data_IF_460740511884
#
_entry.id   IF_460740511884
#
_cell.length_a   1.000
_cell.length_b   1.000
_cell.length_c   1.000
_cell.angle_alpha   90.00
_cell.angle_beta   90.00
_cell.angle_gamma   90.00
#
_symmetry.space_group_name_H-M   'P 1'
#
loop_
_entity.id
_entity.type
_entity.pdbx_description
1 polymer ?
#
# COMPACT_ATOMS: atom_id res chain seq x y z
N UNK A 1 -13.47 48.47 18.35
CA UNK A 1 -13.68 47.44 16.89
C UNK A 1 -12.54 46.68 17.39
N UNK A 2 -12.27 45.52 17.67
CA UNK A 2 -11.30 44.60 18.02
C UNK A 2 -10.98 44.17 16.80
N UNK A 3 -10.11 44.24 15.88
CA UNK A 3 -9.60 43.49 14.55
C UNK A 3 -9.47 42.33 15.15
N UNK A 4 -9.80 41.56 14.78
CA UNK A 4 -9.51 39.75 14.80
C UNK A 4 -7.95 39.50 14.48
N UNK A 5 -6.82 39.11 14.74
CA UNK A 5 -6.25 38.75 14.04
C UNK A 5 -6.20 38.22 12.59
N UNK A 6 -5.66 38.32 11.77
CA UNK A 6 -5.25 37.63 10.85
C UNK A 6 -4.90 36.66 10.51
N UNK A 7 -5.50 35.62 10.23
CA UNK A 7 -4.93 34.19 10.62
C UNK A 7 -3.91 34.22 9.36
N UNK A 8 -2.61 33.87 10.25
CA UNK A 8 -1.73 34.02 8.22
C UNK A 8 -2.11 32.99 8.13
N UNK A 9 -1.88 33.15 6.57
CA UNK A 9 -2.25 31.98 5.61
C UNK A 9 -0.82 30.75 6.06
N UNK A 10 -1.09 29.68 5.83
CA UNK A 10 0.25 28.71 5.97
C UNK A 10 1.51 28.73 5.66
N UNK A 11 2.67 28.44 5.49
CA UNK A 11 3.20 28.50 4.53
C UNK A 11 3.17 27.16 3.63
N UNK A 12 3.20 27.77 2.22
CA UNK A 12 3.42 26.69 1.20
C UNK A 12 3.95 26.16 0.77
N UNK A 13 5.20 26.51 0.78
CA UNK A 13 6.33 25.78 0.29
C UNK A 13 7.00 24.92 1.36
N UNK A 14 7.80 23.53 1.83
CA UNK A 14 8.41 23.06 2.92
C UNK A 14 9.96 23.47 2.73
N UNK A 15 10.71 23.23 3.52
CA UNK A 15 12.32 23.56 4.10
C UNK A 15 13.30 23.88 2.60
N UNK A 16 12.81 22.50 1.90
CA UNK A 16 13.42 22.63 0.48
C UNK A 16 13.43 23.34 -0.08
N UNK A 17 12.00 24.70 -0.31
CA UNK A 17 11.28 25.41 -1.34
C UNK A 17 10.93 24.58 -2.14
N UNK A 18 9.84 23.51 -1.91
CA UNK A 18 8.70 22.36 -2.71
C UNK A 18 7.30 22.78 -2.01
N UNK A 19 7.00 22.89 -3.48
CA UNK A 19 5.64 22.56 -2.36
C UNK A 19 5.12 21.97 -1.57
N UNK A 20 4.33 21.92 -0.79
CA UNK A 20 3.78 20.90 0.28
C UNK A 20 2.80 20.29 0.09
N UNK A 21 2.69 18.51 0.13
CA UNK A 21 1.72 17.74 -0.68
C UNK A 21 0.63 17.40 0.61
N UNK A 22 -0.33 17.13 0.37
CA UNK A 22 -1.43 16.50 1.88
C UNK A 22 -2.37 15.75 0.78
N UNK A 23 -2.67 14.96 1.93
CA UNK A 23 -3.91 13.57 1.81
C UNK A 23 -5.04 14.27 1.71
N UNK A 24 -5.91 14.17 0.57
CA UNK A 24 -7.25 14.92 1.08
C UNK A 24 -8.53 13.97 1.00
N UNK A 25 -8.13 12.81 0.56
CA UNK A 25 -8.83 11.56 0.23
C UNK A 25 -8.51 9.68 0.37
N UNK A 26 -9.18 9.21 0.79
CA UNK A 26 -8.66 7.67 1.06
C UNK A 26 -9.84 7.12 0.38
N UNK A 27 -9.45 5.83 0.07
CA UNK A 27 -10.41 4.84 -0.64
C UNK A 27 -9.30 3.55 -0.63
N UNK A 28 -9.82 2.65 -0.48
CA UNK A 28 -9.60 1.14 -0.15
C UNK A 28 -10.64 0.00 -0.46
N UNK A 29 -10.31 -1.03 -1.50
CA UNK A 29 -11.12 -2.27 -1.23
C UNK A 29 -10.16 -3.35 -0.92
N UNK A 30 -10.19 -4.09 0.20
CA UNK A 30 -8.87 -5.03 0.73
C UNK A 30 -10.13 -6.27 1.45
N UNK A 31 -9.51 -7.21 1.56
CA UNK A 31 -9.72 -8.37 2.27
C UNK A 31 -10.55 -8.22 3.68
N UNK A 32 -10.49 -7.11 4.36
CA UNK A 32 -11.08 -6.76 5.88
C UNK A 32 -12.47 -5.71 5.25
N UNK A 33 -12.16 -5.35 4.20
CA UNK A 33 -13.59 -4.01 3.93
C UNK A 33 -13.35 -4.03 2.63
N UNK A 34 -14.85 -3.31 2.10
CA UNK A 34 -14.93 -2.75 0.81
C UNK A 34 -15.08 -1.03 0.68
N UNK A 35 -14.43 -0.53 1.85
CA UNK A 35 -14.46 0.95 2.17
C UNK A 35 -12.71 1.20 2.59
N UNK A 36 -12.40 2.54 2.77
CA UNK A 36 -11.49 2.58 3.79
C UNK A 36 -12.08 2.71 5.32
N UNK A 37 -13.47 2.62 5.48
CA UNK A 37 -14.02 2.56 7.02
C UNK A 37 -13.92 1.51 7.52
N UNK A 38 -14.56 0.63 6.59
CA UNK A 38 -14.55 -1.14 7.05
C UNK A 38 -12.77 -1.02 7.08
N UNK A 39 -12.39 -1.16 6.29
CA UNK A 39 -10.76 -2.05 6.41
C UNK A 39 -10.58 -1.05 7.61
N UNK A 40 -10.34 0.13 8.17
CA UNK A 40 -9.69 0.66 9.17
C UNK A 40 -10.22 0.10 10.42
N UNK A 41 -11.47 -0.05 10.72
CA UNK A 41 -12.40 -0.62 11.50
C UNK A 41 -11.92 -1.67 11.82
N UNK A 42 -11.58 -2.82 10.76
CA UNK A 42 -11.03 -4.15 11.20
C UNK A 42 -9.88 -3.97 11.49
N UNK A 43 -9.13 -3.07 11.35
CA UNK A 43 -7.37 -3.15 11.77
C UNK A 43 -7.40 -2.76 13.14
N UNK A 44 -8.19 -2.09 13.29
CA UNK A 44 -8.31 -1.43 15.00
C UNK A 44 -8.68 -2.37 15.79
N UNK A 45 -10.05 -3.27 15.26
CA UNK A 45 -10.65 -4.28 16.57
C UNK A 45 -9.68 -5.88 16.12
N UNK A 46 -8.47 -5.55 15.14
CA UNK A 46 -7.93 -7.26 14.98
C UNK A 46 -8.40 -7.89 14.53
N UNK A 47 -9.55 -7.57 13.58
CA UNK A 47 -9.62 -8.85 12.99
C UNK A 47 -9.01 -9.48 11.45
N UNK A 48 -9.35 -10.94 11.15
CA UNK A 48 -8.57 -11.17 10.27
C UNK A 48 -9.37 -10.96 8.56
N UNK A 49 -8.96 -10.72 7.74
CA UNK A 49 -9.26 -11.05 6.45
C UNK A 49 -8.83 -12.28 5.70
N UNK A 50 -8.23 -13.40 6.64
CA UNK A 50 -7.25 -14.44 5.82
C UNK A 50 -8.56 -15.70 5.80
N UNK A 51 -8.78 -16.54 4.97
CA UNK A 51 -9.39 -17.42 4.63
C UNK A 51 -9.37 -18.66 3.64
N UNK A 52 -10.18 -19.57 3.79
CA UNK A 52 -9.50 -20.37 2.65
C UNK A 52 -9.65 -19.61 1.66
N UNK A 53 -8.81 -20.41 0.43
CA UNK A 53 -8.36 -19.49 -0.86
C UNK A 53 -9.81 -20.23 -2.07
N UNK A 54 -9.96 -19.09 -2.43
CA UNK A 54 -11.44 -19.68 -3.29
C UNK A 54 -11.19 -19.44 -4.57
N UNK A 55 -10.67 -18.08 -4.91
CA UNK A 55 -10.23 -17.60 -6.35
C UNK A 55 -9.38 -18.92 -7.59
N UNK A 56 -9.15 -19.99 -7.00
CA UNK A 56 -8.21 -20.58 -7.50
C UNK A 56 -8.05 -22.35 -6.87
N UNK A 57 -8.00 -23.12 -7.91
CA UNK A 57 -8.09 -24.70 -7.30
C UNK A 57 -6.46 -24.59 -6.60
N UNK A 58 -6.68 -25.04 -5.12
CA UNK A 58 -5.79 -24.87 -4.23
C UNK A 58 -5.25 -26.79 -3.92
N UNK A 59 -6.18 -27.67 -4.95
CA UNK A 59 -5.96 -29.00 -4.66
C UNK A 59 -4.02 -29.60 -4.47
N UNK A 60 -3.53 -28.97 -5.93
CA UNK A 60 -1.86 -29.77 -5.34
C UNK A 60 -0.83 -29.17 -4.92
N UNK A 61 -1.37 -27.60 -4.44
CA UNK A 61 -0.64 -26.93 -3.53
C UNK A 61 -0.24 -26.49 -2.06
N UNK A 62 0.69 -26.65 -1.55
CA UNK A 62 0.65 -26.57 0.18
C UNK A 62 0.10 -25.38 0.51
N UNK A 63 -0.04 -24.07 0.43
CA UNK A 63 -0.96 -23.35 0.86
C UNK A 63 -2.26 -23.27 0.08
N UNK A 64 -3.02 -23.19 0.71
CA UNK A 64 -4.88 -23.10 0.67
C UNK A 64 -5.41 -22.16 1.43
N UNK A 65 -5.13 -21.10 1.44
CA UNK A 65 -5.31 -19.91 2.74
C UNK A 65 -5.14 -18.00 1.60
N UNK A 66 -5.52 -17.78 1.97
CA UNK A 66 -5.47 -15.95 1.53
C UNK A 66 -6.52 -15.07 1.85
N UNK A 67 -5.86 -13.78 1.38
CA UNK A 67 -6.97 -12.36 1.55
C UNK A 67 -7.09 -11.67 0.87
N UNK A 68 -8.64 -12.83 0.29
CA UNK A 68 -9.93 -12.55 -0.99
C UNK A 68 -10.61 -11.24 -0.11
N UNK A 69 -10.55 -10.98 -1.28
CA UNK A 69 -12.11 -8.98 -0.95
C UNK A 69 -13.40 -10.28 -0.70
N UNK A 70 -13.83 -9.78 -0.20
CA UNK A 70 -15.54 -10.63 0.12
C UNK A 70 -16.60 -10.24 -0.72
N UNK A 71 -17.26 -10.76 -1.13
CA UNK A 71 -18.56 -10.31 -2.11
C UNK A 71 -18.56 -9.82 -3.60
N UNK A 72 -17.08 -8.91 -3.59
CA UNK A 72 -16.61 -7.84 -4.58
C UNK A 72 -17.00 -8.11 -6.21
N UNK A 73 -17.89 -7.21 -6.05
CA UNK A 73 -18.65 -7.19 -7.19
C UNK A 73 -18.53 -5.63 -8.04
N UNK A 74 -17.76 -5.87 -9.24
CA UNK A 74 -17.22 -4.30 -9.84
C UNK A 74 -18.45 -3.60 -10.73
N UNK A 75 -19.58 -4.19 -10.85
CA UNK A 75 -20.51 -3.51 -11.60
C UNK A 75 -21.48 -2.76 -9.99
N UNK A 76 -21.28 -2.70 -8.90
CA UNK A 76 -21.65 -2.16 -7.97
C UNK A 76 -21.36 -0.32 -8.54
N UNK A 77 -19.91 -0.31 -9.04
CA UNK A 77 -19.56 1.19 -9.27
C UNK A 77 -18.87 0.83 -10.57
N UNK A 78 -19.15 0.76 -11.55
CA UNK A 78 -18.53 0.29 -13.08
C UNK A 78 -19.39 -0.18 -13.47
N UNK A 79 -19.75 0.61 -14.66
CA UNK A 79 -20.41 0.13 -16.06
C UNK A 79 -20.22 -1.10 -16.29
N UNK A 80 -20.90 -1.99 -16.79
CA UNK A 80 -21.01 -3.75 -17.09
C UNK A 80 -20.05 -3.95 -18.14
N UNK A 81 -19.94 -3.39 -19.24
CA UNK A 81 -19.33 -3.60 -20.54
C UNK A 81 -18.06 -2.68 -20.34
N UNK A 82 -17.81 -1.71 -19.41
CA UNK A 82 -16.31 -1.61 -18.82
C UNK A 82 -15.65 -1.98 -17.69
N UNK A 83 -16.90 -2.89 -17.01
CA UNK A 83 -16.27 -4.28 -15.91
C UNK A 83 -15.88 -5.25 -16.42
N UNK A 84 -16.33 -6.19 -17.93
CA UNK A 84 -16.10 -7.23 -18.30
C UNK A 84 -14.19 -6.68 -19.19
N UNK A 85 -13.74 -5.51 -19.39
CA UNK A 85 -13.03 -5.77 -20.23
C UNK A 85 -11.96 -5.06 -19.76
N UNK A 86 -11.95 -5.16 -17.79
CA UNK A 86 -10.86 -5.35 -16.99
C UNK A 86 -10.72 -6.30 -16.18
N UNK A 87 -9.12 -6.64 -16.40
CA UNK A 87 -9.30 -7.80 -15.12
C UNK A 87 -9.21 -7.10 -13.40
N UNK A 88 -9.17 -8.04 -12.71
CA UNK A 88 -9.50 -8.21 -11.82
C UNK A 88 -8.94 -6.94 -10.70
N UNK A 89 -7.18 -6.78 -10.72
CA UNK A 89 -6.69 -5.69 -10.34
C UNK A 89 -7.20 -4.41 -10.81
N UNK A 90 -7.65 -4.08 -12.30
CA UNK A 90 -7.90 -2.81 -12.36
C UNK A 90 -9.14 -2.76 -12.34
N UNK A 91 -10.26 -3.70 -11.70
CA UNK A 91 -11.46 -3.45 -11.43
C UNK A 91 -11.38 -2.97 -9.79
N UNK A 92 -10.87 -3.30 -8.88
CA UNK A 92 -10.34 -2.88 -8.09
C UNK A 92 -9.61 -1.85 -7.58
N UNK A 93 -8.88 -1.58 -8.44
CA UNK A 93 -7.85 -0.11 -8.54
C UNK A 93 -9.31 0.86 -8.78
N UNK A 94 -9.90 0.75 -10.15
CA UNK A 94 -10.94 1.94 -10.42
C UNK A 94 -11.69 2.22 -9.71
N UNK A 95 -12.38 1.04 -8.47
CA UNK A 95 -13.37 0.81 -7.49
C UNK A 95 -12.41 1.92 -5.89
N UNK A 96 -11.26 1.78 -6.26
CA UNK A 96 -10.60 2.43 -5.05
C UNK A 96 -10.90 3.90 -5.69
N UNK A 97 -10.15 4.28 -6.24
CA UNK A 97 -9.97 5.72 -7.07
C UNK A 97 -11.34 6.45 -7.06
N UNK A 98 -12.42 5.57 -7.36
CA UNK A 98 -13.65 6.68 -7.45
C UNK A 98 -13.76 6.68 -5.99
N UNK A 99 -13.98 5.68 -4.86
CA UNK A 99 -14.15 6.33 -2.98
C UNK A 99 -13.09 6.80 -3.12
N UNK A 100 -12.15 7.45 -3.48
CA UNK A 100 -10.53 8.48 -3.03
C UNK A 100 -11.29 9.59 -3.39
N UNK A 101 -11.52 9.88 -4.96
CA UNK A 101 -12.49 11.01 -5.53
C UNK A 101 -13.77 11.51 -4.74
N UNK A 102 -14.60 10.52 -4.18
CA UNK A 102 -15.56 11.17 -3.29
C UNK A 102 -15.19 11.22 -2.05
N UNK A 103 -14.31 10.58 -1.07
CA UNK A 103 -14.06 10.81 0.48
C UNK A 103 -12.99 12.21 0.02
N UNK A 104 -12.09 12.78 -0.83
CA UNK A 104 -12.14 13.97 -0.75
C UNK A 104 -12.74 15.11 -1.64
N UNK A 105 -14.16 14.88 -1.93
CA UNK A 105 -15.15 15.95 -2.59
C UNK A 105 -14.36 16.46 -3.39
N UNK A 106 -13.63 16.09 -4.42
CA UNK A 106 -12.95 16.74 -5.57
C UNK A 106 -14.06 16.35 -6.70
N UNK A 107 -14.40 17.99 -7.28
CA UNK A 107 -15.38 17.70 -8.42
C UNK A 107 -14.03 17.87 -9.42
N UNK A 108 -14.27 17.08 -10.08
CA UNK A 108 -13.18 16.67 -11.33
C UNK A 108 -13.66 17.53 -12.93
N UNK A 109 -15.24 18.14 -12.89
CA UNK A 109 -15.42 18.89 -13.74
C UNK A 109 -15.23 20.61 -13.36
N UNK A 110 -15.08 20.55 -12.30
CA UNK A 110 -14.31 22.19 -11.92
C UNK A 110 -12.79 21.82 -12.27
N UNK A 111 -11.88 20.71 -12.34
CA UNK A 111 -10.35 21.04 -12.22
C UNK A 111 -10.28 20.86 -13.73
N UNK A 112 -8.83 21.55 -13.70
CA UNK A 112 -7.76 20.94 -15.25
C UNK A 112 -7.55 19.86 -15.27
N UNK A 113 -8.11 19.10 -16.19
CA UNK A 113 -7.61 17.59 -16.35
C UNK A 113 -6.46 17.38 -16.66
N UNK A 114 -5.73 18.43 -17.36
CA UNK A 114 -4.06 18.24 -17.60
C UNK A 114 -3.71 18.32 -16.22
N UNK A 115 -4.24 19.00 -15.34
CA UNK A 115 -3.19 19.28 -14.03
C UNK A 115 -3.43 18.05 -12.64
N UNK A 116 -4.33 17.24 -13.29
CA UNK A 116 -4.48 15.92 -12.57
C UNK A 116 -3.87 14.45 -13.15
N UNK A 117 -2.73 14.32 -12.53
CA UNK A 117 -2.33 13.17 -12.57
C UNK A 117 -2.47 11.70 -11.92
N UNK A 118 -2.03 10.42 -12.30
CA UNK A 118 -1.76 9.57 -11.67
C UNK A 118 -0.40 8.36 -11.44
N UNK A 119 -0.07 8.10 -10.28
CA UNK A 119 0.60 6.78 -10.37
C UNK A 119 -0.11 5.65 -9.41
N UNK A 120 0.06 4.62 -10.14
CA UNK A 120 0.07 3.55 -9.25
C UNK A 120 0.95 2.37 -9.04
N UNK A 121 1.41 1.69 -7.95
CA UNK A 121 2.14 0.56 -7.59
C UNK A 121 1.54 -0.64 -8.41
N UNK A 122 1.88 -1.73 -9.11
CA UNK A 122 1.46 -3.16 -9.27
C UNK A 122 2.65 -3.79 -9.61
N UNK A 123 2.00 -4.88 -9.31
CA UNK A 123 3.32 -5.85 -9.15
C UNK A 123 3.58 -6.96 -10.28
N UNK A 124 2.05 -7.73 -10.37
CA UNK A 124 1.90 -8.94 -11.31
C UNK A 124 0.97 -8.95 -12.27
N UNK A 125 0.41 -7.72 -12.92
CA UNK A 125 -0.47 -7.48 -13.46
C UNK A 125 -1.79 -8.47 -13.38
N UNK A 126 -1.86 -8.60 -14.55
CA UNK A 126 -3.56 -9.81 -15.18
C UNK A 126 -3.00 -11.22 -14.60
N UNK A 127 -2.15 -11.86 -13.60
CA UNK A 127 -1.50 -12.91 -13.31
C UNK A 127 -2.82 -14.11 -13.80
N UNK A 128 -4.35 -13.77 -13.08
CA UNK A 128 -5.27 -15.07 -13.47
C UNK A 128 -5.49 -14.96 -15.17
N UNK A 129 -5.42 -13.70 -15.76
CA UNK A 129 -5.95 -13.35 -17.18
C UNK A 129 -4.92 -14.08 -18.27
N UNK A 130 -3.56 -14.26 -18.08
CA UNK A 130 -2.37 -14.88 -18.06
C UNK A 130 -2.70 -16.23 -17.89
N UNK A 131 -3.08 -16.84 -17.27
CA UNK A 131 -3.40 -17.70 -16.94
C UNK A 131 -4.56 -18.87 -17.58
N UNK A 132 -5.78 -18.01 -18.05
CA UNK A 132 -6.34 -18.30 -18.91
C UNK A 132 -5.99 -18.48 -20.09
N UNK A 133 -5.52 -17.24 -20.35
CA UNK A 133 -5.14 -16.86 -21.96
C UNK A 133 -4.09 -18.41 -22.10
N UNK A 134 -3.13 -18.47 -21.54
CA UNK A 134 -2.61 -19.77 -21.68
C UNK A 134 -3.24 -21.26 -22.26
N UNK A 135 -4.00 -21.41 -21.18
CA UNK A 135 -5.54 -22.86 -21.09
C UNK A 135 -6.15 -22.43 -22.26
N UNK A 136 -6.07 -21.50 -22.72
CA UNK A 136 -6.82 -21.21 -23.69
C UNK A 136 -6.35 -21.67 -25.40
N UNK A 137 -4.90 -21.22 -25.54
CA UNK A 137 -4.17 -21.26 -26.15
C UNK A 137 -3.79 -22.43 -26.71
N UNK A 138 -3.41 -23.78 -25.37
CA UNK A 138 -3.38 -24.61 -25.14
C UNK A 138 -4.53 -25.70 -25.76
N UNK A 139 -5.83 -25.99 -25.32
CA UNK A 139 -7.21 -26.30 -25.59
C UNK A 139 -7.74 -25.62 -26.88
N UNK A 140 -7.41 -24.59 -27.15
CA UNK A 140 -8.52 -23.79 -28.18
C UNK A 140 -7.58 -23.22 -29.29
N UNK A 141 -6.14 -22.88 -29.55
CA UNK A 141 -5.07 -22.02 -30.23
C UNK A 141 -5.33 -20.46 -30.05
N UNK A 142 -4.48 -20.07 -30.20
CA UNK A 142 -3.51 -18.71 -30.16
C UNK A 142 -4.84 -17.44 -30.74
N UNK A 143 -6.01 -17.57 -31.50
CA UNK A 143 -6.22 -17.22 -32.23
C UNK A 143 -7.80 -17.08 -31.54
N UNK A 144 -8.13 -17.57 -30.56
CA UNK A 144 -8.85 -18.15 -29.56
C UNK A 144 -8.99 -16.81 -28.23
N UNK A 145 -7.56 -16.69 -28.53
CA UNK A 145 -7.48 -15.47 -27.18
C UNK A 145 -8.83 -14.14 -27.35
N UNK A 146 -9.01 -13.49 -26.07
CA UNK A 146 -9.59 -12.27 -26.42
C UNK A 146 -9.33 -11.05 -26.65
N UNK A 147 -9.94 -10.42 -27.58
CA UNK A 147 -9.11 -8.91 -28.17
C UNK A 147 -8.87 -8.37 -26.97
N UNK A 148 -9.38 -8.50 -25.93
CA UNK A 148 -8.90 -7.72 -24.57
C UNK A 148 -8.22 -8.14 -23.71
N UNK A 149 -7.04 -9.41 -24.57
CA UNK A 149 -6.14 -10.22 -23.75
C UNK A 149 -4.64 -9.12 -23.06
N UNK A 150 -4.55 -8.35 -23.89
CA UNK A 150 -3.61 -7.70 -23.52
C UNK A 150 -3.92 -6.25 -22.60
N UNK A 151 -4.76 -5.54 -22.95
CA UNK A 151 -5.24 -4.64 -22.02
C UNK A 151 -6.08 -5.19 -20.58
N UNK A 152 -5.95 -6.65 -20.63
CA UNK A 152 -6.23 -7.17 -19.03
C UNK A 152 -4.79 -7.78 -18.53
N UNK A 153 -3.97 -8.18 -18.97
CA UNK A 153 -3.09 -8.72 -18.44
C UNK A 153 -1.94 -7.40 -17.91
N UNK A 154 -1.25 -6.09 -18.96
CA UNK A 154 -0.48 -5.26 -18.32
C UNK A 154 -0.65 -4.73 -17.14
N UNK A 155 0.22 -4.74 -16.58
CA UNK A 155 0.51 -4.11 -15.19
C UNK A 155 0.05 -2.84 -15.36
N UNK A 156 0.30 -1.75 -15.64
CA UNK A 156 -0.47 -0.36 -16.39
C UNK A 156 -1.29 -0.11 -16.68
N UNK A 157 -2.04 -1.24 -16.61
CA UNK A 157 -3.38 -1.12 -17.40
C UNK A 157 -4.26 -0.56 -15.64
N UNK A 158 -4.37 -0.81 -14.66
CA UNK A 158 -4.99 -0.24 -14.02
C UNK A 158 -5.05 0.83 -13.63
N UNK A 159 -3.78 1.83 -13.93
CA UNK A 159 -3.11 3.08 -14.24
C UNK A 159 -3.95 3.50 -15.22
N UNK A 160 -4.29 3.12 -16.32
CA UNK A 160 -4.78 3.31 -17.46
C UNK A 160 -6.43 3.30 -17.29
N UNK A 161 -6.74 2.52 -16.94
CA UNK A 161 -7.83 2.32 -16.86
C UNK A 161 -8.91 3.54 -15.31
N UNK A 162 -7.99 3.63 -14.54
CA UNK A 162 -8.21 4.34 -13.75
C UNK A 162 -8.45 6.02 -14.05
N UNK A 163 -7.52 6.40 -14.40
CA UNK A 163 -7.26 7.74 -15.69
C UNK A 163 -8.05 7.77 -16.66
N UNK A 164 -8.49 7.07 -17.42
CA UNK A 164 -9.68 7.01 -17.78
C UNK A 164 -11.41 7.01 -17.74
N UNK A 165 -11.24 6.49 -16.69
CA UNK A 165 -12.77 6.11 -15.62
C UNK A 165 -13.26 7.94 -15.27
N UNK A 166 -11.64 8.12 -14.61
CA UNK A 166 -11.64 9.44 -13.54
C UNK A 166 -11.94 11.03 -14.40
N UNK A 167 -11.05 10.60 -16.05
CA UNK A 167 -11.04 11.86 -16.97
C UNK A 167 -9.69 12.20 -16.49
N UNK A 168 -8.47 11.81 -16.07
CA UNK A 168 -7.53 12.49 -15.13
C UNK A 168 -6.57 12.30 -17.08
N UNK A 169 -5.31 13.78 -17.35
CA UNK A 169 -4.95 13.93 -18.30
C UNK A 169 -3.38 14.13 -18.17
N UNK A 170 -3.15 14.42 -17.13
CA UNK A 170 -1.89 15.01 -16.41
C UNK A 170 -1.17 13.56 -16.63
N UNK A 171 0.05 14.02 -15.80
CA UNK A 171 1.12 12.82 -15.78
C UNK A 171 0.47 11.46 -15.04
N UNK A 172 0.88 10.39 -15.71
CA UNK A 172 0.63 9.02 -15.81
C UNK A 172 1.32 8.09 -15.45
N UNK A 173 1.49 7.29 -14.75
CA UNK A 173 2.91 6.53 -14.47
C UNK A 173 2.62 5.31 -13.99
N UNK A 174 3.24 3.90 -14.08
CA UNK A 174 2.82 2.58 -12.92
C UNK A 174 4.45 2.60 -13.03
N UNK A 175 4.28 2.03 -11.77
CA UNK A 175 5.27 1.71 -10.90
C UNK A 175 5.33 0.06 -10.61
N UNK A 176 6.52 -0.22 -10.97
CA UNK A 176 6.50 -2.35 -10.87
C UNK A 176 7.64 -2.37 -10.06
N UNK A 177 7.85 -2.32 -9.02
CA UNK A 177 8.76 -2.86 -7.34
C UNK A 177 8.42 -3.85 -6.72
N UNK A 178 7.61 -4.96 -7.34
CA UNK A 178 7.65 -5.84 -6.67
C UNK A 178 6.79 -5.39 -5.31
N UNK A 179 6.82 -5.68 -4.14
CA UNK A 179 6.17 -5.22 -3.14
C UNK A 179 6.06 -4.13 -2.70
N UNK A 180 6.95 -3.37 -2.97
CA UNK A 180 7.78 -1.91 -2.72
C UNK A 180 6.67 -0.81 -3.45
N UNK A 181 5.92 -1.60 -4.62
CA UNK A 181 5.15 -0.65 -6.04
C UNK A 181 4.57 0.29 -5.34
N UNK A 182 3.58 0.17 -4.33
CA UNK A 182 2.51 0.66 -3.63
C UNK A 182 3.12 2.39 -2.94
N UNK A 183 3.77 1.62 -2.12
CA UNK A 183 4.74 2.62 -1.62
C UNK A 183 5.24 3.63 -2.13
N UNK A 184 6.19 3.13 -3.12
CA UNK A 184 6.57 3.86 -4.50
C UNK A 184 6.20 4.33 -5.22
N UNK A 185 4.74 4.24 -5.22
CA UNK A 185 4.02 5.11 -6.26
C UNK A 185 3.25 6.07 -5.91
N UNK A 186 3.02 5.83 -4.38
CA UNK A 186 2.75 7.17 -3.58
C UNK A 186 3.79 8.24 -3.43
N UNK A 187 5.37 7.85 -3.49
CA UNK A 187 6.41 9.08 -3.28
C UNK A 187 6.89 9.18 -4.84
N UNK A 188 6.63 8.33 -5.60
CA UNK A 188 6.77 9.22 -7.41
C UNK A 188 5.58 10.28 -7.78
N UNK A 189 4.30 9.70 -7.35
CA UNK A 189 3.17 11.65 -7.27
C UNK A 189 3.63 12.08 -6.23
N UNK A 190 3.85 12.37 -5.18
CA UNK A 190 4.46 13.05 -4.40
C UNK A 190 5.67 14.31 -5.00
N UNK A 191 6.55 13.67 -5.73
CA UNK A 191 7.34 14.38 -6.69
C UNK A 191 6.80 14.74 -8.04
N UNK A 192 6.00 14.16 -8.31
CA UNK A 192 5.08 14.84 -9.23
C UNK A 192 4.68 16.19 -9.06
N UNK A 193 3.88 16.39 -7.84
CA UNK A 193 3.51 17.95 -7.44
C UNK A 193 4.57 18.48 -6.94
N UNK A 194 5.68 17.91 -6.26
CA UNK A 194 6.57 18.65 -5.87
C UNK A 194 6.99 19.53 -7.26
N UNK A 195 7.78 19.08 -7.68
CA UNK A 195 7.98 19.49 -9.03
C UNK A 195 6.84 20.38 -9.84
N UNK A 196 6.10 20.71 -9.39
CA UNK A 196 4.77 21.09 -10.42
C UNK A 196 4.42 20.61 -11.55
N UNK A 197 4.28 19.63 -12.42
CA UNK A 197 3.89 18.55 -12.54
C UNK A 197 2.61 18.55 -12.77
N UNK A 198 2.06 18.40 -11.64
CA UNK A 198 0.69 18.28 -11.16
C UNK A 198 0.40 18.97 -10.08
N UNK A 199 -1.09 19.93 -9.72
CA UNK A 199 -1.79 20.05 -8.88
C UNK A 199 -2.80 19.17 -8.19
N UNK A 200 -3.01 17.82 -8.65
CA UNK A 200 -3.60 16.54 -7.87
C UNK A 200 -2.95 15.57 -8.38
N UNK A 201 -2.81 13.92 -7.87
CA UNK A 201 -2.68 13.02 -8.25
C UNK A 201 -3.20 12.16 -7.13
N UNK A 202 -3.83 11.20 -8.12
CA UNK A 202 -4.47 9.96 -7.66
C UNK A 202 -3.14 8.74 -7.41
N UNK A 203 -2.85 8.41 -6.45
CA UNK A 203 -1.67 7.56 -5.97
C UNK A 203 -1.85 6.13 -5.02
N UNK A 204 -1.36 5.31 -4.76
CA UNK A 204 -1.54 4.09 -3.64
C UNK A 204 -0.89 3.05 -5.01
N UNK A 205 -1.30 1.86 -4.76
CA UNK A 205 -1.39 0.92 -5.40
C UNK A 205 -2.57 -0.63 -5.38
N UNK A 206 -2.35 -1.39 -6.37
CA UNK A 206 -3.84 -2.62 -6.45
C UNK A 206 -2.86 -3.75 -6.70
N UNK A 207 -3.38 -4.96 -6.55
CA UNK A 207 -2.85 -6.08 -6.59
C UNK A 207 -3.85 -7.46 -6.58
N UNK A 208 -4.58 -8.27 -8.01
CA UNK A 208 -4.91 -9.20 -7.69
C UNK A 208 -4.67 -10.88 -8.26
N UNK A 209 -3.75 -11.08 -7.92
CA UNK A 209 -2.46 -11.99 -8.47
C UNK A 209 -2.80 -13.40 -7.74
N UNK A 210 -4.16 -13.62 -6.85
CA UNK A 210 -4.23 -14.67 -6.42
C UNK A 210 -4.69 -15.92 -7.84
N UNK A 211 -3.88 -16.48 -8.02
CA UNK A 211 -4.21 -17.68 -8.95
C UNK A 211 -3.12 -18.45 -9.01
N UNK A 212 -3.61 -19.95 -9.85
CA UNK A 212 -2.76 -21.18 -9.54
C UNK A 212 -0.83 -20.70 -10.15
N UNK A 213 -1.00 -19.88 -10.87
CA UNK A 213 0.28 -19.31 -11.42
C UNK A 213 1.20 -18.50 -10.73
N UNK A 214 0.28 -17.42 -9.85
CA UNK A 214 1.14 -17.05 -8.26
C UNK A 214 1.64 -18.06 -7.35
N UNK A 215 -0.26 -18.61 -7.13
CA UNK A 215 0.60 -19.73 -6.08
C UNK A 215 1.58 -20.62 -6.42
N UNK A 216 1.56 -21.35 -7.43
CA UNK A 216 2.60 -22.20 -7.84
C UNK A 216 3.93 -21.57 -7.51
N UNK A 217 4.47 -20.54 -8.24
CA UNK A 217 5.57 -19.51 -8.26
C UNK A 217 5.67 -19.29 -6.56
N UNK A 218 5.29 -18.65 -6.11
CA UNK A 218 5.55 -18.52 -5.17
C UNK A 218 5.47 -19.90 -3.91
N UNK A 219 4.88 -20.99 -4.26
CA UNK A 219 5.43 -21.98 -3.24
C UNK A 219 6.30 -22.60 -3.48
N UNK A 220 7.12 -22.67 -4.87
CA UNK A 220 8.12 -23.48 -5.51
C UNK A 220 9.44 -22.53 -4.78
N UNK A 221 9.01 -21.40 -4.51
CA UNK A 221 10.34 -20.41 -3.87
C UNK A 221 10.20 -20.88 -2.22
N UNK A 222 8.93 -21.35 -1.91
CA UNK A 222 8.87 -21.85 -0.43
C UNK A 222 8.76 -20.22 0.74
N UNK A 223 7.84 -19.46 -0.17
CA UNK A 223 7.85 -18.29 0.43
C UNK A 223 6.22 -17.86 1.28
N UNK A 224 5.52 -18.55 0.96
CA UNK A 224 4.39 -18.97 1.22
C UNK A 224 3.33 -19.52 2.86
N UNK A 225 3.30 -19.25 3.64
CA UNK A 225 2.39 -19.85 5.08
C UNK A 225 1.94 -20.85 4.10
N UNK A 226 2.41 -22.37 5.07
CA UNK A 226 1.84 -23.57 4.84
C UNK A 226 0.48 -23.74 6.41
N UNK A 227 0.64 -23.14 7.23
CA UNK A 227 -0.76 -22.73 8.30
C UNK A 227 -1.85 -22.71 8.03
N UNK A 228 -2.61 -23.64 6.80
CA UNK A 228 -4.09 -23.80 6.56
C UNK A 228 -5.03 -24.00 7.70
N UNK A 229 -4.45 -24.80 8.64
CA UNK A 229 -5.55 -25.49 10.17
C UNK A 229 -6.49 -24.23 10.42
N UNK A 230 -5.79 -23.18 10.91
CA UNK A 230 -6.09 -21.82 11.31
C UNK A 230 -5.55 -20.51 10.42
N UNK A 231 -6.94 -20.57 9.37
CA UNK A 231 -6.26 -19.12 8.62
C UNK A 231 -6.09 -18.03 9.23
N UNK A 232 -6.87 -17.92 9.77
CA UNK A 232 -6.55 -16.35 10.71
C UNK A 232 -5.26 -16.74 11.39
N UNK A 233 -4.49 -17.22 11.93
CA UNK A 233 -3.22 -17.22 12.30
C UNK A 233 -2.15 -17.56 12.01
N UNK A 234 -2.57 -17.75 10.46
CA UNK A 234 -1.54 -17.85 9.43
C UNK A 234 -0.67 -16.72 9.60
N UNK A 235 -0.38 -15.50 8.86
CA UNK A 235 0.26 -14.53 9.00
C UNK A 235 0.50 -14.23 10.45
N UNK A 236 1.88 -13.91 10.81
CA UNK A 236 2.07 -13.59 12.44
C UNK A 236 3.56 -12.77 12.43
N UNK A 237 3.48 -11.89 11.50
CA UNK A 237 4.80 -10.83 11.82
C UNK A 237 5.46 -10.72 12.88
N UNK A 238 7.17 -10.86 12.94
CA UNK A 238 7.63 -10.89 14.01
C UNK A 238 7.64 -12.33 15.04
N UNK A 239 6.65 -12.93 15.16
CA UNK A 239 6.49 -13.95 16.00
C UNK A 239 7.27 -15.27 15.35
N UNK A 240 8.11 -15.70 16.31
CA UNK A 240 8.76 -16.86 16.36
C UNK A 240 8.22 -18.22 15.15
N UNK A 241 6.97 -18.28 15.28
CA UNK A 241 6.42 -19.57 14.50
C UNK A 241 6.16 -19.00 13.38
N UNK A 242 6.89 -17.80 12.85
CA UNK A 242 6.04 -17.50 11.47
C UNK A 242 6.45 -17.98 9.71
N UNK A 243 6.27 -18.95 9.23
CA UNK A 243 6.62 -19.83 8.43
C UNK A 243 6.40 -19.21 6.90
N UNK A 244 6.16 -17.95 6.36
CA UNK A 244 5.81 -17.32 4.95
C UNK A 244 4.54 -16.47 5.04
N UNK A 245 4.20 -15.38 4.13
CA UNK A 245 3.56 -14.80 3.78
C UNK A 245 2.22 -15.35 3.34
N UNK A 246 1.35 -15.01 3.33
CA UNK A 246 -0.46 -14.96 3.17
C UNK A 246 -0.48 -14.24 1.65
N UNK A 247 -0.72 -14.68 0.31
CA UNK A 247 -1.30 -14.38 -0.92
C UNK A 247 -2.15 -13.34 -0.03
N UNK A 248 -2.29 -11.83 -0.84
CA UNK A 248 -4.11 -11.09 -0.58
C UNK A 248 -3.82 -10.89 -1.87
N UNK A 249 -4.95 -9.92 -2.09
CA UNK A 249 -5.52 -9.09 -3.60
C UNK A 249 -5.89 -7.58 -2.53
N UNK A 250 -5.66 -6.48 -3.26
CA UNK A 250 -6.59 -5.27 -2.86
C UNK A 250 -5.87 -4.40 -3.71
N UNK A 251 -6.78 -2.89 -2.96
CA UNK A 251 -5.85 -1.90 -3.54
C UNK A 251 -6.19 -0.91 -2.56
N UNK A 252 -5.27 0.37 -2.04
CA UNK A 252 -5.44 1.70 -1.34
C UNK A 252 -4.76 2.61 -2.56
N UNK A 253 -5.69 3.47 -2.24
CA UNK A 253 -5.56 4.61 -3.35
C UNK A 253 -5.50 5.91 -2.38
N UNK A 254 -4.80 7.01 -2.56
CA UNK A 254 -4.74 8.60 -2.04
C UNK A 254 -5.10 9.30 -3.30
N UNK A 255 -5.67 10.57 -2.85
CA UNK A 255 -5.63 11.47 -3.21
C UNK A 255 -4.79 12.54 -2.68
N UNK A 256 -3.66 12.59 -3.37
CA UNK A 256 -2.60 13.76 -3.07
C UNK A 256 -2.86 15.08 -3.55
N UNK A 257 -2.74 16.15 -3.20
CA UNK A 257 -2.73 17.72 -3.45
C UNK A 257 -1.32 17.84 -3.38
N UNK A 258 -1.16 19.39 -3.74
CA UNK A 258 -0.50 20.78 -3.42
C UNK A 258 -1.29 21.58 -2.48
N UNK A 259 -1.20 21.91 -1.49
CA UNK A 259 -1.76 21.95 -0.48
C UNK A 259 -2.53 23.32 -0.68
N UNK A 260 -1.53 24.34 -1.54
CA UNK A 260 -2.18 25.71 -2.18
C UNK A 260 -3.79 25.42 -2.86
N UNK A 261 -3.59 24.57 -3.58
CA UNK A 261 -4.87 23.71 -4.41
C UNK A 261 -5.70 23.61 -3.40
N UNK A 262 -5.81 22.43 -2.19
CA UNK A 262 -6.53 21.92 -1.53
C UNK A 262 -7.12 23.39 -0.55
N UNK A 263 -6.61 24.04 -0.07
CA UNK A 263 -6.47 25.23 0.55
C UNK A 263 -7.51 26.21 -0.28
N UNK A 264 -7.63 26.27 -0.98
CA UNK A 264 -7.99 26.91 -2.32
C UNK A 264 -9.86 26.50 -2.74
N UNK A 265 -9.28 25.43 -2.56
CA UNK A 265 -10.83 24.58 -2.94
C UNK A 265 -11.64 24.07 -1.38
N UNK A 266 -11.34 24.48 -0.18
CA UNK A 266 -11.35 24.29 0.92
C UNK A 266 -11.04 23.16 1.17
N UNK A 267 -10.88 21.91 0.93
CA UNK A 267 -10.22 20.54 1.15
C UNK A 267 -10.41 20.24 2.43
N UNK A 268 -10.86 19.46 3.05
CA UNK A 268 -10.87 18.46 4.23
C UNK A 268 -9.47 17.60 4.36
N UNK A 269 -8.28 18.49 5.05
CA UNK A 269 -7.00 17.88 5.07
C UNK A 269 -6.72 16.67 5.86
N UNK A 270 -6.45 15.56 5.54
CA UNK A 270 -6.19 14.39 6.42
C UNK A 270 -4.76 14.20 7.17
N UNK A 271 -3.80 14.99 6.29
CA UNK A 271 -2.06 14.30 6.80
C UNK A 271 -1.54 15.03 5.65
N UNK A 272 -0.21 15.11 5.82
CA UNK A 272 0.63 15.80 5.05
C UNK A 272 1.69 14.39 4.55
N UNK A 273 1.93 14.39 3.16
CA UNK A 273 2.96 13.54 3.09
C UNK A 273 4.70 14.26 2.74
N UNK A 274 5.46 13.79 3.94
CA UNK A 274 6.73 15.09 4.26
C UNK A 274 8.06 14.72 3.59
N UNK A 275 7.83 12.91 3.48
CA UNK A 275 8.80 12.08 3.39
C UNK A 275 9.31 11.17 2.11
N UNK A 276 9.91 11.12 1.51
CA UNK A 276 10.24 10.26 0.67
C UNK A 276 11.65 9.19 0.52
N UNK A 277 11.92 7.86 0.36
CA UNK A 277 13.38 7.35 0.12
C UNK A 277 13.34 6.17 -0.46
N UNK A 278 13.69 5.97 -1.23
CA UNK A 278 13.85 4.84 -1.88
C UNK A 278 15.61 4.30 -2.43
N UNK A 279 15.82 2.54 -2.14
CA UNK A 279 17.34 1.94 -2.14
C UNK A 279 16.81 0.81 -2.53
N UNK A 280 17.99 0.53 -3.22
CA UNK A 280 18.64 -0.77 -3.69
C UNK A 280 19.46 -1.52 -3.14
N UNK A 281 19.28 -2.86 -2.53
CA UNK A 281 20.31 -3.65 -2.05
C UNK A 281 21.57 -4.21 -2.82
N UNK A 282 20.93 -4.37 -3.83
CA UNK A 282 22.03 -4.74 -5.05
C UNK A 282 22.84 -6.26 -4.72
N UNK A 283 22.51 -6.37 -3.75
CA UNK A 283 22.56 -8.50 -3.09
C UNK A 283 21.93 -9.43 -4.04
N UNK A 284 20.76 -9.51 -3.96
CA UNK A 284 20.32 -10.66 -4.12
C UNK A 284 18.52 -10.74 -4.93
N UNK A 285 18.31 -11.57 -6.14
CA UNK A 285 17.16 -11.16 -6.62
C UNK A 285 15.88 -11.59 -5.70
N UNK A 286 15.88 -11.99 -4.77
CA UNK A 286 14.95 -12.08 -4.13
C UNK A 286 14.83 -12.30 -2.32
N UNK A 287 15.85 -12.42 -2.21
CA UNK A 287 16.93 -12.57 -0.44
C UNK A 287 17.12 -10.79 -0.33
N UNK A 288 16.73 -10.14 0.51
CA UNK A 288 16.93 -9.09 1.47
C UNK A 288 18.46 -9.29 1.91
N UNK A 289 19.41 -8.01 1.38
CA UNK A 289 20.91 -8.17 2.49
C UNK A 289 20.19 -8.35 3.47
N UNK A 290 21.45 -9.47 4.09
CA UNK A 290 21.35 -9.71 5.25
C UNK A 290 21.77 -8.74 6.55
N UNK A 291 21.87 -7.52 6.12
CA UNK A 291 22.29 -6.93 7.04
C UNK A 291 21.63 -5.31 7.01
N UNK A 292 20.26 -5.96 6.20
CA UNK A 292 19.27 -4.74 6.14
C UNK A 292 19.64 -3.43 5.92
N UNK A 293 21.00 -3.16 4.88
CA UNK A 293 21.45 -2.26 4.61
C UNK A 293 20.79 -0.97 3.72
N UNK A 294 20.17 -1.69 2.62
CA UNK A 294 19.44 -1.07 1.69
C UNK A 294 17.47 -0.59 2.54
N UNK A 295 17.10 -1.34 3.30
CA UNK A 295 16.08 -1.46 3.74
C UNK A 295 16.10 0.05 5.20
N UNK A 296 17.47 0.01 5.74
CA UNK A 296 17.83 1.10 6.47
C UNK A 296 18.51 2.44 5.78
N UNK A 297 19.06 2.78 4.59
CA UNK A 297 18.96 3.40 3.72
C UNK A 297 18.09 4.08 3.54
N UNK A 298 16.82 3.36 3.02
CA UNK A 298 15.27 4.13 2.40
C UNK A 298 14.99 4.95 3.44
N UNK A 299 14.74 4.25 4.82
CA UNK A 299 14.22 4.76 6.11
C UNK A 299 14.80 5.99 6.03
N UNK A 300 16.16 6.11 6.58
CA UNK A 300 17.25 6.99 7.16
C UNK A 300 17.20 8.52 5.62
N UNK A 301 16.38 8.08 4.34
CA UNK A 301 16.35 9.43 3.28
C UNK A 301 14.78 10.00 3.61
N UNK A 302 14.13 8.60 3.08
CA UNK A 302 12.63 9.31 3.78
C UNK A 302 12.99 10.28 5.20
N UNK A 303 13.36 10.22 6.02
CA UNK A 303 13.39 10.50 7.59
C UNK A 303 13.58 12.20 7.49
N UNK A 304 15.44 12.04 6.07
CA UNK A 304 15.69 12.92 5.99
C UNK A 304 15.13 13.73 4.97
N UNK A 305 14.33 13.70 4.11
CA UNK A 305 13.56 14.15 3.25
C UNK A 305 12.71 14.71 3.76
N UNK A 306 11.47 14.62 5.07
CA UNK A 306 10.72 15.03 5.87
C UNK A 306 11.50 15.80 6.59
N UNK A 307 12.61 16.24 6.90
CA UNK A 307 13.65 16.94 8.20
C UNK A 307 13.07 16.64 9.32
N UNK A 308 13.27 15.30 9.22
CA UNK A 308 12.99 14.89 10.92
C UNK A 308 14.38 14.05 11.36
N UNK A 309 14.36 13.76 12.77
CA UNK A 309 15.08 13.12 13.16
C UNK A 309 14.45 11.55 13.69
N UNK A 310 15.47 9.92 13.26
CA UNK A 310 14.81 9.12 14.04
C UNK A 310 13.75 9.07 15.32
N UNK A 311 13.81 9.89 16.02
CA UNK A 311 13.51 10.20 17.73
C UNK A 311 11.97 10.26 17.57
N UNK A 312 11.92 11.44 16.07
CA UNK A 312 10.71 12.29 16.03
C UNK A 312 9.53 11.02 15.20
N UNK A 313 9.73 9.94 14.95
CA UNK A 313 8.84 9.33 14.45
C UNK A 313 8.04 8.41 15.58
N UNK A 314 6.94 8.50 15.38
CA UNK A 314 5.86 7.92 16.88
C UNK A 314 5.68 6.75 16.77
N UNK A 315 5.86 5.95 15.13
CA UNK A 315 4.92 5.19 14.98
C UNK A 315 5.71 4.42 13.05
N UNK A 316 5.53 2.98 12.95
CA UNK A 316 6.33 2.95 12.05
C UNK A 316 4.97 1.54 11.28
N UNK A 317 4.54 1.92 10.30
CA UNK A 317 4.24 0.53 9.91
C UNK A 317 4.96 0.03 8.94
N UNK A 318 5.13 -1.17 9.31
CA UNK A 318 6.02 -2.02 8.89
C UNK A 318 5.77 -2.96 8.11
N UNK A 319 6.67 -3.39 6.94
CA UNK A 319 6.89 -4.34 6.10
C UNK A 319 6.14 -5.40 6.03
N UNK A 320 6.60 -5.99 7.41
CA UNK A 320 6.30 -7.24 8.39
C UNK A 320 5.56 -8.03 7.70
N UNK A 321 6.05 -8.97 7.21
CA UNK A 321 5.53 -10.11 6.16
C UNK A 321 5.10 -11.38 6.71
N UNK A 322 5.71 -11.68 7.78
CA UNK A 322 5.45 -12.68 8.15
C UNK A 322 6.50 -14.40 7.79
N UNK A 323 7.45 -13.39 7.13
CA UNK A 323 8.60 -14.42 6.54
C UNK A 323 9.63 -14.58 7.52
N UNK A 324 10.04 -15.82 7.94
CA UNK A 324 11.36 -15.55 8.45
C UNK A 324 12.38 -14.70 8.50
N UNK A 325 12.68 -14.65 7.23
CA UNK A 325 14.27 -13.56 7.18
C UNK A 325 13.72 -12.18 6.66
N UNK A 326 12.33 -11.47 6.41
CA UNK A 326 12.28 -10.14 6.27
C UNK A 326 12.32 -9.57 8.06
N UNK A 327 11.17 -10.09 8.75
CA UNK A 327 11.11 -9.56 9.63
C UNK A 327 11.84 -9.53 11.06
N UNK A 328 13.51 -10.24 10.89
CA UNK A 328 14.55 -9.81 11.68
C UNK A 328 15.29 -9.26 10.75
N UNK A 329 15.21 -8.95 9.15
CA UNK A 329 16.29 -8.13 8.95
C UNK A 329 15.64 -7.01 8.86
N UNK A 330 14.20 -6.55 9.03
CA UNK A 330 13.86 -5.23 9.25
C UNK A 330 13.88 -5.00 10.50
N UNK A 331 13.62 -5.66 11.46
CA UNK A 331 14.14 -5.54 12.59
C UNK A 331 15.54 -5.07 12.97
N UNK A 332 16.49 -5.31 12.25
CA UNK A 332 18.09 -4.89 12.70
C UNK A 332 18.38 -3.42 11.74
N UNK A 333 17.19 -3.37 10.46
CA UNK A 333 17.45 -2.22 10.23
C UNK A 333 16.90 -1.12 10.75
N UNK A 334 15.68 -0.78 11.03
CA UNK A 334 15.16 -0.58 11.98
C UNK A 334 16.01 -0.25 13.74
N UNK A 335 16.82 -0.94 13.84
CA UNK A 335 17.67 -0.47 15.17
C UNK A 335 18.67 0.10 14.61
N UNK A 336 19.56 0.11 13.72
CA UNK A 336 20.15 1.05 12.64
C UNK A 336 19.72 2.24 12.72
N UNK A 337 19.12 2.55 12.49
CA UNK A 337 18.35 3.99 12.16
C UNK A 337 17.75 4.29 13.18
N UNK A 338 17.43 3.90 14.08
CA UNK A 338 16.76 4.57 15.51
C UNK A 338 17.74 4.97 16.48
N UNK A 339 18.36 3.44 16.47
CA UNK A 339 19.47 3.22 17.75
C UNK A 339 18.75 2.90 18.79
N UNK A 340 18.65 3.81 19.94
CA UNK A 340 18.33 3.68 21.42
C UNK A 340 16.72 3.88 21.10
N UNK A 341 16.28 4.41 20.35
CA UNK A 341 14.96 4.89 19.82
C UNK A 341 14.12 4.16 19.27
N UNK A 342 15.05 2.90 18.32
CA UNK A 342 14.41 1.98 18.47
C UNK A 342 13.15 0.98 19.05
N UNK A 343 13.67 0.89 20.93
CA UNK A 343 12.99 0.40 21.56
C UNK A 343 12.03 1.19 22.05
N UNK A 344 11.28 2.29 21.95
CA UNK A 344 10.46 3.47 22.15
C UNK A 344 9.87 3.60 21.13
N UNK A 345 9.43 3.84 19.67
CA UNK A 345 8.70 3.74 18.49
C UNK A 345 7.85 2.11 18.44
N UNK A 346 6.52 2.56 18.41
CA UNK A 346 5.85 1.83 18.29
C UNK A 346 5.46 1.25 16.43
N UNK A 347 5.55 0.14 16.52
CA UNK A 347 5.32 -1.02 15.31
C UNK A 347 4.34 -1.85 15.22
N UNK A 348 3.86 -2.10 14.09
CA UNK A 348 2.50 -2.65 13.72
C UNK A 348 2.74 -2.85 11.88
N UNK A 349 2.45 -4.24 12.01
CA UNK A 349 2.20 -5.09 9.94
C UNK A 349 0.93 -4.56 10.08
N UNK A 350 -0.31 -4.40 9.22
CA UNK A 350 -1.43 -4.27 8.37
C UNK A 350 -1.13 -5.71 8.41
N UNK A 351 -0.08 -5.98 7.51
CA UNK A 351 -0.37 -7.73 6.90
C UNK A 351 -0.33 -8.92 7.84
N UNK A 352 -0.77 -8.55 8.81
CA UNK A 352 -1.02 -9.90 10.36
C UNK A 352 -2.16 -9.87 9.76
N UNK A 353 -3.10 -9.07 9.44
CA UNK A 353 -4.52 -8.76 9.11
C UNK A 353 -5.00 -9.27 7.76
N UNK A 354 -4.42 -8.71 6.99
CA UNK A 354 -4.95 -8.89 5.66
C UNK A 354 -4.31 -9.34 5.04
N UNK A 355 -2.97 -10.42 5.12
CA UNK A 355 -2.12 -10.88 4.07
C UNK A 355 -1.31 -10.29 3.19
N UNK A 356 -0.25 -10.74 2.47
CA UNK A 356 0.68 -9.40 1.55
C UNK A 356 -0.56 -9.43 -0.18
N UNK A 357 -0.49 -8.29 -0.48
CA UNK A 357 -1.41 -8.15 -1.76
C UNK A 357 -0.28 -7.18 -2.39
N UNK A 358 1.38 -7.48 -2.48
CA UNK A 358 2.01 -7.33 -3.05
C UNK A 358 2.80 -5.36 -3.52
N UNK A 359 2.38 -5.46 -5.24
CA UNK A 359 2.04 -3.98 -5.58
C UNK A 359 1.13 -3.43 -4.86
N UNK A 360 0.25 -4.08 -4.27
CA UNK A 360 -1.06 -3.47 -3.82
C UNK A 360 -0.61 -3.27 -2.08
N UNK A 361 -0.02 -3.61 -1.56
CA UNK A 361 0.05 -3.73 -0.42
C UNK A 361 0.34 -2.18 0.44
N UNK A 362 0.98 -1.59 -0.23
CA UNK A 362 1.69 -0.26 0.07
C UNK A 362 0.83 0.79 0.08
N UNK A 363 -0.12 0.36 -1.26
CA UNK A 363 -1.32 1.61 -1.07
C UNK A 363 -2.41 1.02 0.04
N UNK A 364 -2.63 0.25 0.42
CA UNK A 364 -3.36 -0.01 1.68
C UNK A 364 -2.74 -0.14 3.08
N UNK A 365 -1.52 -0.03 3.39
CA UNK A 365 -0.60 0.52 4.18
C UNK A 365 -0.50 1.61 4.12
N UNK A 366 -0.30 2.50 3.19
CA UNK A 366 -0.46 4.51 3.01
C UNK A 366 -1.59 4.62 3.39
N UNK A 367 -2.95 4.02 3.46
CA UNK A 367 -4.41 4.53 4.32
C UNK A 367 -4.25 3.97 5.17
N UNK A 368 -4.09 3.02 5.76
CA UNK A 368 -3.61 2.53 7.25
C UNK A 368 -2.77 4.11 8.00
N UNK A 369 -2.02 4.49 7.82
CA UNK A 369 -1.12 5.15 8.20
C UNK A 369 -1.54 7.14 8.46
N UNK A 370 -2.66 7.22 7.11
CA UNK A 370 -3.60 8.22 7.01
C UNK A 370 -4.21 8.28 8.18
N UNK A 371 -4.93 7.25 8.25
CA UNK A 371 -6.44 7.04 9.59
C UNK A 371 -5.60 6.60 10.98
N UNK A 372 -4.30 6.15 10.74
CA UNK A 372 -3.49 6.43 12.29
C UNK A 372 -3.61 7.55 12.58
N UNK A 373 -3.07 8.59 11.95
CA UNK A 373 -3.15 9.75 11.89
C UNK A 373 -4.21 10.33 12.34
N UNK A 374 -5.25 10.15 11.58
CA UNK A 374 -6.33 10.84 11.86
C UNK A 374 -7.38 10.62 13.11
N UNK A 375 -7.14 9.30 13.33
CA UNK A 375 -7.72 8.68 14.42
C UNK A 375 -6.99 8.57 15.80
N UNK A 376 -5.47 8.88 15.87
CA UNK A 376 -4.82 8.41 16.73
C UNK A 376 -4.75 7.39 17.70
N UNK A 377 -4.74 6.18 16.53
CA UNK A 377 -4.85 4.85 17.01
C UNK A 377 -3.41 4.23 16.28
N UNK A 378 -3.11 3.42 16.84
CA UNK A 378 -1.83 2.43 16.21
C UNK A 378 -3.01 0.89 16.02
N UNK A 379 -2.91 0.50 15.13
CA UNK A 379 -3.74 -0.90 14.66
C UNK A 379 -2.55 -1.92 15.52
N UNK A 380 -2.96 -3.08 15.82
CA UNK A 380 -2.30 -4.55 16.40
C UNK A 380 -1.36 -5.23 15.35
N UNK A 381 -0.50 -5.65 15.50
CA UNK A 381 0.27 -7.34 14.89
C UNK A 381 -0.83 -8.16 15.34
N UNK A 382 -1.41 -8.66 14.81
CA UNK A 382 -2.49 -9.94 15.31
C UNK A 382 -1.05 -10.96 15.36
N UNK A 383 -1.39 -12.22 16.49
CA UNK A 383 -0.80 -13.73 16.29
C UNK A 383 0.42 -13.48 16.76
N UNK A 384 0.98 -12.45 17.23
CA UNK A 384 2.02 -12.49 18.06
C UNK A 384 2.29 -13.22 19.52
N UNK A 385 2.40 -14.57 19.29
CA UNK A 385 2.00 -15.65 20.65
C UNK A 385 3.40 -15.91 21.31
N UNK A 386 4.08 -15.53 20.09
CA UNK A 386 5.77 -16.44 20.69
C UNK A 386 6.85 -15.19 20.56
N UNK A 387 7.09 -14.81 21.40
CA UNK A 387 8.26 -13.80 21.07
C UNK A 387 9.68 -14.29 20.23
N UNK A 388 9.61 -14.14 19.28
CA UNK A 388 11.29 -14.22 18.52
C UNK A 388 12.74 -12.97 19.17
N UNK A 389 13.55 -13.89 19.99
CA UNK A 389 14.92 -12.99 20.12
C UNK A 389 15.49 -12.09 18.88
N UNK A 390 15.55 -12.67 17.69
CA UNK A 390 15.55 -11.95 16.74
C UNK A 390 14.54 -10.44 16.60
N UNK A 391 13.44 -10.63 16.82
CA UNK A 391 12.71 -9.19 16.76
C UNK A 391 12.11 -9.06 18.18
N UNK A 392 12.94 -8.29 18.46
CA UNK A 392 12.45 -7.92 19.98
C UNK A 392 12.05 -6.47 20.32
N UNK A 393 11.44 -5.80 19.37
CA UNK A 393 10.66 -4.76 19.44
C UNK A 393 9.10 -4.29 19.75
N UNK A 394 8.83 -3.35 20.12
CA UNK A 394 7.49 -3.09 20.63
C UNK A 394 6.55 -3.04 19.03
N UNK A 395 5.60 -4.39 19.00
CA UNK A 395 5.47 -4.45 17.45
C UNK A 395 3.65 -4.26 18.36
N UNK A 396 3.18 -3.80 18.92
CA UNK A 396 1.77 -3.67 19.35
C UNK A 396 0.94 -4.58 19.28
N UNK A 397 1.62 -5.66 20.19
CA UNK A 397 1.34 -7.25 19.84
C UNK A 397 -0.60 -7.07 19.95
N UNK A 398 -1.02 -7.48 19.26
CA UNK A 398 -2.35 -8.18 19.44
C UNK A 398 -3.86 -7.29 19.92
N UNK A 399 -3.62 -6.32 20.33
CA UNK A 399 -4.66 -4.92 21.24
C UNK A 399 -4.21 -3.60 19.98
N UNK A 400 -5.39 -3.10 19.87
CA UNK A 400 -4.63 -1.70 19.25
C UNK A 400 -4.38 -0.88 20.41
N UNK A 401 -3.58 0.46 20.32
CA UNK A 401 -3.03 1.25 21.33
C UNK A 401 -3.61 2.59 20.90
N UNK A 402 -4.47 3.24 21.55
CA UNK A 402 -4.85 4.51 21.40
C UNK A 402 -3.95 5.42 21.82
N UNK A 403 -3.03 6.55 21.18
CA UNK A 403 -2.06 7.54 21.23
C UNK A 403 -1.88 8.25 20.36
N UNK A 404 -1.85 9.84 20.76
CA UNK A 404 -1.63 10.55 19.86
C UNK A 404 -0.41 10.25 18.47
N UNK A 405 -0.63 10.14 17.46
CA UNK A 405 0.14 9.76 16.70
C UNK A 405 0.43 10.87 15.76
N UNK A 406 1.57 11.31 15.62
CA UNK A 406 1.82 12.59 14.73
C UNK A 406 2.53 12.51 13.61
N UNK A 407 3.79 11.23 13.25
CA UNK A 407 4.76 11.09 12.61
C UNK A 407 4.70 9.48 12.14
N UNK A 408 4.25 9.44 10.98
CA UNK A 408 4.58 7.75 10.73
C UNK A 408 5.72 7.53 9.44
N UNK A 409 6.17 6.64 9.77
CA UNK A 409 7.36 6.04 8.76
C UNK A 409 6.59 4.71 8.14
N UNK A 410 5.96 4.76 7.21
CA UNK A 410 5.67 3.49 6.25
C UNK A 410 7.00 2.79 5.31
N UNK A 411 7.40 1.57 5.45
CA UNK A 411 8.12 0.64 5.09
C UNK A 411 7.66 -0.47 3.86
N UNK A 412 8.11 0.00 2.85
CA UNK A 412 8.16 -1.26 1.40
C UNK A 412 9.14 -2.07 1.19
N UNK A 413 9.61 -3.43 1.16
CA UNK A 413 10.81 -4.08 1.11
C UNK A 413 10.64 -4.81 -0.07
N UNK A 414 10.77 -4.76 -1.22
CA UNK A 414 10.37 -5.61 -2.62
C UNK A 414 11.32 -6.58 -2.77
N UNK A 415 11.07 -7.84 -3.83
CA UNK A 415 12.46 -8.43 -4.45
C UNK A 415 12.65 -7.51 -5.53
N UNK A 416 13.85 -8.54 -5.92
CA UNK A 416 14.68 -7.61 -6.55
C UNK A 416 15.50 -6.14 -5.46
N UNK A 417 15.26 -6.49 -3.71
CA UNK A 417 15.78 -5.44 -2.95
C UNK A 417 15.50 -3.94 -3.35
N UNK A 418 14.34 -3.82 -3.76
CA UNK A 418 13.85 -2.46 -4.15
C UNK A 418 13.17 -1.99 -3.04
N UNK A 419 13.61 -1.21 -2.20
CA UNK A 419 12.86 -0.46 -0.95
C UNK A 419 12.69 0.86 -1.06
N UNK A 420 11.45 1.38 -0.52
CA UNK A 420 10.66 1.99 -0.78
C UNK A 420 10.13 2.70 0.87
N UNK A 421 10.11 3.72 1.41
CA UNK A 421 9.83 4.61 2.73
C UNK A 421 8.90 5.80 2.49
N UNK A 422 7.80 5.88 3.47
CA UNK A 422 7.42 7.31 3.83
C UNK A 422 7.30 8.09 5.13
N UNK A 423 7.59 9.32 4.58
CA UNK A 423 6.74 9.50 6.33
C UNK A 423 5.37 10.48 5.80
N UNK A 424 4.67 9.93 6.67
CA UNK A 424 3.39 11.11 6.96
C UNK A 424 3.21 11.97 8.44
N UNK A 425 2.83 12.90 8.16
CA UNK A 425 2.35 14.11 9.12
C UNK A 425 1.53 14.49 8.94
N UNK A 426 0.78 14.68 10.47
CA UNK A 426 -0.46 15.50 10.80
C UNK A 426 0.16 17.26 10.34
N UNK A 427 -1.12 17.43 9.52
CA UNK A 427 -0.88 18.49 9.15
C UNK A 427 -1.57 20.09 10.46
N UNK A 428 -0.70 20.46 10.63
CA UNK A 428 -0.41 21.91 10.95
C UNK A 428 -0.34 23.17 10.29
N UNK A 429 -1.66 23.67 10.18
CA UNK A 429 -2.21 24.84 9.66
C UNK A 429 -1.41 25.59 9.59
#
# INVERSE_FOLDING_TARGET
MTTSPAESRPQLIDFKGRPRVVVTGVGAVTPLGRTARDFWKGLVDGESGIGPMTLCDTTDYPTKIAGEIPDFNPRERLDARDARRMSRFSQIAVTGGLMAIEDAGLDLESEDPSRLGIVLGNGCGGFPDIENGGRTVETRGGMRLSPFFFPMILPNMATSQVSRVLGLKGFTNTVTTSCAAGTQGVGDALEVIRRGAADVMVSGGTEAGISQLGLGGFSVMKALSTSNEDPTKASRPFDAKRDGFVPAEGAGILILEKLEHALDRGANILCEVTGYGVSSDAFHMVQPDDEGEGAARAMAWAIEDANLKPDEIDYVNAHGTSTPLNDSVETRAIKKVFGEAAYKVAISSTKSMIGHALGGAGGMESVACVMTIVDGVMHPTINYEYPDPECDLDYVPNEARRQAVRKVLSNSFGFGGQNACLVFETYEG
#
